data_IF_397613836891
#
_entry.id   IF_397613836891
#
_cell.length_a   1.000
_cell.length_b   1.000
_cell.length_c   1.000
_cell.angle_alpha   90.00
_cell.angle_beta   90.00
_cell.angle_gamma   90.00
#
_symmetry.space_group_name_H-M   'P 1'
#
loop_
_entity.id
_entity.type
_entity.pdbx_description
1 polymer ?
#
# COMPACT_ATOMS: atom_id res chain seq x y z
N UNK A 1 18.93 -14.90 17.85
CA UNK A 1 19.22 -15.00 16.70
C UNK A 1 17.79 -14.34 15.47
N UNK A 2 17.59 -13.36 15.38
CA UNK A 2 16.35 -13.29 14.68
C UNK A 2 16.96 -13.11 12.93
N UNK A 3 16.24 -14.19 12.26
CA UNK A 3 15.89 -14.37 11.09
C UNK A 3 15.56 -13.22 10.14
N UNK A 4 16.10 -12.69 9.50
CA UNK A 4 15.49 -11.62 8.33
C UNK A 4 14.69 -12.25 7.57
N UNK A 5 13.49 -12.13 7.96
CA UNK A 5 12.36 -12.28 6.48
C UNK A 5 12.79 -11.19 5.28
N UNK A 6 13.06 -11.68 4.68
CA UNK A 6 13.02 -11.20 3.00
C UNK A 6 12.65 -9.96 2.50
N UNK A 7 11.47 -10.56 2.97
CA UNK A 7 10.06 -9.23 2.74
C UNK A 7 9.71 -8.41 3.79
N UNK A 8 10.84 -7.51 4.85
CA UNK A 8 10.65 -7.07 5.68
C UNK A 8 11.95 -5.91 5.53
N UNK A 9 12.10 -4.96 5.08
CA UNK A 9 13.33 -4.07 4.77
C UNK A 9 12.97 -3.34 6.12
N UNK A 10 14.16 -2.97 6.65
CA UNK A 10 14.15 -1.78 7.80
C UNK A 10 14.36 -0.49 7.11
N UNK A 11 13.32 0.51 7.46
CA UNK A 11 13.40 1.91 6.26
C UNK A 11 14.41 2.88 7.68
N UNK A 12 15.50 3.37 7.27
CA UNK A 12 16.13 4.14 8.14
C UNK A 12 16.62 5.86 7.56
N UNK A 13 17.26 6.61 7.90
CA UNK A 13 17.16 7.88 7.97
C UNK A 13 18.26 7.65 6.50
N UNK A 14 17.53 8.57 5.05
CA UNK A 14 18.28 8.57 4.08
C UNK A 14 17.49 7.19 3.38
N UNK A 15 16.96 6.29 3.60
CA UNK A 15 16.60 5.19 2.52
C UNK A 15 15.68 5.33 1.62
N UNK A 16 15.63 4.97 0.23
CA UNK A 16 14.97 5.24 -0.56
C UNK A 16 14.38 4.07 -1.22
N UNK A 17 13.12 3.85 -1.24
CA UNK A 17 12.49 3.04 -1.98
C UNK A 17 11.86 2.96 -3.07
N UNK A 18 12.00 2.59 -4.39
CA UNK A 18 10.60 2.42 -5.25
C UNK A 18 9.72 0.83 -5.00
N UNK A 19 8.80 0.93 -5.41
CA UNK A 19 8.27 -0.04 -5.16
C UNK A 19 8.20 -1.34 -6.84
N UNK A 20 8.31 -1.79 -6.59
CA UNK A 20 8.49 -3.27 -7.43
C UNK A 20 6.61 -3.22 -8.22
N UNK A 21 6.51 -3.11 -9.72
CA UNK A 21 5.06 -3.70 -10.13
C UNK A 21 5.47 -5.48 -10.13
N UNK A 22 4.68 -6.17 -9.51
CA UNK A 22 3.02 -5.67 -8.62
C UNK A 22 3.44 -6.11 -7.42
N UNK A 23 4.31 -5.77 -6.60
CA UNK A 23 4.50 -5.89 -4.96
C UNK A 23 3.59 -5.10 -4.68
N UNK A 24 2.54 -5.91 -4.00
CA UNK A 24 2.01 -4.45 -2.17
C UNK A 24 2.78 -4.08 -1.38
N UNK A 25 3.13 -3.29 -0.67
CA UNK A 25 4.05 -2.95 0.44
C UNK A 25 3.27 -1.83 1.06
N UNK A 26 3.73 -1.79 2.89
CA UNK A 26 3.42 -0.69 3.67
C UNK A 26 4.94 -0.68 4.51
N UNK A 27 4.53 0.72 5.06
CA UNK A 27 5.93 0.28 6.00
C UNK A 27 4.79 1.00 7.45
N UNK A 28 5.93 -0.16 8.77
CA UNK A 28 5.22 0.05 9.89
C UNK A 28 6.07 0.73 10.88
N UNK A 29 5.73 1.51 11.46
CA UNK A 29 6.48 2.36 12.80
C UNK A 29 6.45 0.84 13.85
N UNK A 30 7.53 0.34 14.27
CA UNK A 30 8.00 -0.79 15.42
C UNK A 30 8.81 -0.09 16.21
N UNK A 31 8.76 1.77 16.48
CA UNK A 31 9.39 1.61 17.70
C UNK A 31 8.94 2.69 18.49
N UNK A 32 9.14 3.56 19.53
CA UNK A 32 8.95 4.46 20.72
C UNK A 32 8.78 5.88 19.75
N UNK A 33 9.91 6.12 19.33
CA UNK A 33 10.49 7.45 18.56
C UNK A 33 10.17 7.14 17.35
N UNK A 34 9.49 8.91 16.90
CA UNK A 34 8.69 9.19 15.98
C UNK A 34 9.26 8.77 14.26
N UNK A 35 8.91 8.70 13.38
CA UNK A 35 9.47 8.18 12.22
C UNK A 35 8.82 9.59 11.24
N UNK A 36 9.37 9.55 10.37
CA UNK A 36 8.83 10.80 9.41
C UNK A 36 9.33 10.22 7.70
N UNK A 37 8.57 10.50 6.90
CA UNK A 37 8.80 10.12 5.66
C UNK A 37 8.15 10.63 4.34
N UNK A 38 8.51 11.19 3.15
CA UNK A 38 8.86 12.02 1.97
C UNK A 38 7.73 10.40 1.04
N UNK A 39 6.67 10.90 0.58
CA UNK A 39 6.16 10.05 -0.41
C UNK A 39 5.97 10.88 -1.81
N UNK A 40 6.05 10.68 -2.60
CA UNK A 40 6.12 10.88 -3.90
C UNK A 40 5.36 10.22 -4.92
N UNK A 41 4.12 10.67 -5.39
CA UNK A 41 3.53 9.76 -6.36
C UNK A 41 2.98 10.26 -7.74
N UNK A 42 2.39 9.63 -8.84
CA UNK A 42 2.06 10.24 -9.35
C UNK A 42 0.51 10.33 -9.19
N UNK A 43 0.28 11.70 -10.18
CA UNK A 43 -1.29 12.07 -9.86
C UNK A 43 -2.11 11.38 -11.23
N UNK A 44 -2.55 10.32 -11.67
CA UNK A 44 -3.20 9.84 -12.86
C UNK A 44 -4.54 9.88 -12.52
N UNK A 45 -5.44 10.73 -14.06
CA UNK A 45 -6.43 10.53 -13.44
C UNK A 45 -7.37 9.14 -13.73
N UNK A 46 -6.93 8.54 -14.14
CA UNK A 46 -7.63 6.67 -13.04
C UNK A 46 -6.18 5.73 -12.60
N UNK A 47 -6.89 5.06 -11.59
CA UNK A 47 -5.92 4.39 -11.03
C UNK A 47 -6.53 3.46 -10.64
N UNK A 48 -5.92 2.16 -10.70
CA UNK A 48 -6.54 0.52 -9.80
C UNK A 48 -5.21 -0.13 -8.94
N UNK A 49 -5.96 0.22 -7.53
CA UNK A 49 -5.00 -0.61 -6.68
C UNK A 49 -5.43 -1.75 -6.03
N UNK A 50 -5.25 -3.04 -6.13
CA UNK A 50 -5.03 -4.37 -5.16
C UNK A 50 -4.26 -4.06 -3.75
N UNK A 51 -5.19 -4.38 -2.66
CA UNK A 51 -4.76 -4.22 -1.37
C UNK A 51 -4.49 -6.44 -1.03
N UNK A 52 -3.69 -6.37 -1.21
CA UNK A 52 -2.98 -8.23 -0.86
C UNK A 52 -3.28 -8.60 0.68
N UNK A 53 -3.91 -7.50 1.38
CA UNK A 53 -4.21 -8.31 3.24
C UNK A 53 -5.46 -8.27 3.02
N UNK A 54 -6.51 -7.92 2.23
CA UNK A 54 -7.74 -8.32 2.42
C UNK A 54 -8.25 -7.91 0.92
N UNK A 55 -9.78 -8.81 0.70
CA UNK A 55 -10.28 -9.21 -0.83
C UNK A 55 -10.62 -7.55 -0.89
N UNK A 56 -9.97 -6.70 -1.53
CA UNK A 56 -10.62 -5.23 -1.81
C UNK A 56 -9.26 -4.86 -3.08
N UNK A 57 -9.89 -4.00 -4.41
CA UNK A 57 -9.72 -3.23 -5.14
C UNK A 57 -10.59 -2.31 -5.39
N UNK A 58 -9.65 -0.99 -5.57
CA UNK A 58 -10.29 0.28 -5.68
C UNK A 58 -9.93 0.30 -7.08
N UNK A 59 -10.83 1.25 -7.84
CA UNK A 59 -10.95 1.61 -8.78
C UNK A 59 -11.07 3.02 -8.67
N UNK A 60 -10.06 4.25 -8.98
CA UNK A 60 -10.15 5.51 -8.96
C UNK A 60 -10.32 6.13 -10.06
N UNK A 61 -11.75 6.96 -10.14
CA UNK A 61 -12.02 7.72 -11.67
C UNK A 61 -12.30 9.11 -10.45
N UNK A 62 -11.99 10.50 -12.14
CA UNK A 62 -12.98 11.73 -11.75
C UNK A 62 -14.28 11.39 -11.81
N UNK A 63 -15.29 11.84 -10.81
CA UNK A 63 -15.40 12.39 -9.63
C UNK A 63 -15.16 11.19 -8.27
N UNK A 64 -14.68 9.95 -8.42
CA UNK A 64 -14.80 9.12 -7.01
C UNK A 64 -14.11 7.73 -7.37
N UNK A 65 -13.98 7.08 -5.92
CA UNK A 65 -13.92 5.37 -6.35
C UNK A 65 -14.72 4.62 -5.96
N UNK A 66 -14.81 3.52 -6.86
CA UNK A 66 -15.53 2.74 -6.81
C UNK A 66 -14.47 1.23 -5.87
N UNK A 67 -15.15 0.77 -5.11
CA UNK A 67 -14.58 -0.44 -4.38
C UNK A 67 -15.18 -1.61 -4.56
N UNK A 68 -14.54 -2.84 -4.56
CA UNK A 68 -15.10 -4.25 -5.20
C UNK A 68 -14.24 -5.20 -4.91
N UNK A 69 -14.43 -6.28 -4.16
CA UNK A 69 -13.64 -6.96 -4.43
C UNK A 69 -13.02 -7.58 -5.52
N UNK A 70 -11.50 -8.64 -4.86
CA UNK A 70 -10.86 -8.92 -6.71
C UNK A 70 -11.68 -9.46 -7.54
N UNK A 71 -12.57 -10.09 -7.84
CA UNK A 71 -13.49 -10.99 -8.49
C UNK A 71 -14.57 -10.27 -8.93
N UNK A 72 -14.47 -8.59 -8.58
CA UNK A 72 -15.33 -7.78 -9.21
C UNK A 72 -16.84 -7.47 -8.29
N UNK A 73 -17.21 -7.56 -7.25
CA UNK A 73 -18.42 -7.85 -7.36
C UNK A 73 -18.26 -6.67 -6.06
N UNK A 74 -19.86 -6.05 -5.51
CA UNK A 74 -18.94 -4.71 -4.66
C UNK A 74 -18.91 -4.79 -3.30
N UNK A 75 -17.45 -4.14 -3.07
CA UNK A 75 -17.00 -4.73 -1.20
C UNK A 75 -18.22 -3.59 -0.59
N UNK A 76 -18.97 -3.76 0.90
CA UNK A 76 -19.69 -3.20 1.28
C UNK A 76 -19.08 -2.55 2.68
N UNK A 77 -17.92 -2.85 2.95
CA UNK A 77 -16.96 -2.30 3.57
C UNK A 77 -17.22 -3.29 5.08
N UNK A 78 -16.42 -3.66 6.21
CA UNK A 78 -16.19 -4.12 7.07
C UNK A 78 -17.37 -2.49 7.86
N UNK A 79 -19.10 -2.95 8.56
CA UNK A 79 -19.55 -2.11 8.98
C UNK A 79 -18.91 -1.70 10.63
#
# INVERSE_FOLDING_TARGET
MQRLDLTQLPVVAGSRHAPNTPLGYRVAKRTDASAEFLLEGTDLLNDEVTYSDVDLKVKTANPGSTFTHHDGTPFQGAK
#
